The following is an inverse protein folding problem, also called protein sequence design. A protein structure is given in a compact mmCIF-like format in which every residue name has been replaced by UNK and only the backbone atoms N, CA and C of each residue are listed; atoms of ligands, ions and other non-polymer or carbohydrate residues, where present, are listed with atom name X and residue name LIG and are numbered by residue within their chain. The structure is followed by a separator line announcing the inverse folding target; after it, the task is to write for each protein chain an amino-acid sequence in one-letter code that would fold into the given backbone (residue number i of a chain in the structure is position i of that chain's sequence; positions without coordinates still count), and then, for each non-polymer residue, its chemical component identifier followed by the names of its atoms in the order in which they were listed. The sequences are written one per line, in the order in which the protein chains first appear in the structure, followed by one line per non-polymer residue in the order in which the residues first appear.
data_IF_144748603555
#
_entry.id   IF_144748603555
#
_cell.length_a   1.000
_cell.length_b   1.000
_cell.length_c   1.000
_cell.angle_alpha   90.00
_cell.angle_beta   90.00
_cell.angle_gamma   90.00
#
_symmetry.space_group_name_H-M   'P 1'
#
loop_
_entity.id
_entity.type
_entity.pdbx_description
1 polymer ?
#
# COMPACT_ATOMS: atom_id res chain seq x y z
N UNK A 1 -1.77 -17.88 -22.90
CA UNK A 1 -2.35 -16.79 -23.76
C UNK A 1 -3.59 -17.16 -22.84
N UNK A 2 -4.46 -15.79 -22.31
CA UNK A 2 -5.37 -15.70 -21.52
C UNK A 2 -5.35 -15.19 -20.69
N UNK A 3 -4.82 -13.65 -20.23
CA UNK A 3 -4.52 -13.34 -18.60
C UNK A 3 -4.37 -11.48 -18.71
N UNK A 4 -5.03 -11.04 -19.77
CA UNK A 4 -5.01 -9.86 -19.46
C UNK A 4 -6.33 -9.13 -20.09
N UNK A 5 -7.43 -10.02 -20.27
CA UNK A 5 -8.82 -9.36 -20.04
C UNK A 5 -9.15 -9.37 -18.43
N UNK A 6 -8.88 -10.02 -17.32
CA UNK A 6 -9.44 -9.88 -16.64
C UNK A 6 -8.90 -8.71 -15.28
N UNK A 7 -7.28 -8.79 -16.18
CA UNK A 7 -6.60 -7.31 -15.56
C UNK A 7 -7.10 -5.84 -16.01
N UNK A 8 -7.37 -6.14 -17.03
CA UNK A 8 -7.99 -4.88 -17.92
C UNK A 8 -9.30 -4.45 -17.66
N UNK A 9 -10.55 -5.56 -17.16
CA UNK A 9 -11.78 -5.72 -16.36
C UNK A 9 -11.80 -4.97 -15.01
N UNK A 10 -10.21 -5.29 -14.40
CA UNK A 10 -9.99 -4.91 -12.78
C UNK A 10 -9.68 -3.45 -12.69
N UNK A 11 -8.96 -3.08 -13.59
CA UNK A 11 -8.67 -1.71 -13.82
C UNK A 11 -9.11 -0.88 -14.21
N UNK A 12 -10.35 -0.93 -15.17
CA UNK A 12 -11.64 -0.44 -15.53
C UNK A 12 -12.42 0.08 -14.25
N UNK A 13 -12.96 -1.23 -13.30
CA UNK A 13 -13.78 -0.91 -12.69
C UNK A 13 -13.06 -0.29 -11.28
N UNK A 14 -11.38 -0.03 -11.15
CA UNK A 14 -11.00 0.43 -10.03
C UNK A 14 -11.01 2.00 -10.95
N UNK A 15 -11.21 2.30 -11.89
CA UNK A 15 -10.72 3.78 -12.54
C UNK A 15 -12.04 4.32 -12.08
N UNK A 16 -13.32 3.43 -12.45
CA UNK A 16 -14.55 3.97 -12.33
C UNK A 16 -15.17 3.92 -11.45
N UNK A 17 -14.57 3.29 -10.29
CA UNK A 17 -14.75 3.27 -8.32
C UNK A 17 -14.26 4.58 -8.24
N UNK A 18 -12.61 5.00 -8.63
CA UNK A 18 -12.48 6.22 -8.06
C UNK A 18 -12.82 7.25 -9.12
N UNK A 19 -13.28 7.46 -9.68
CA UNK A 19 -14.27 8.55 -10.58
C UNK A 19 -15.41 8.62 -9.87
N UNK A 20 -15.83 7.76 -9.15
CA UNK A 20 -17.02 8.08 -8.46
C UNK A 20 -16.86 8.79 -7.19
N UNK A 21 -15.57 8.51 -6.37
CA UNK A 21 -15.43 8.78 -4.69
C UNK A 21 -15.50 10.46 -5.48
N UNK A 22 -15.90 11.10 -4.01
CA UNK A 22 -15.60 12.17 -3.72
C UNK A 22 -14.22 12.74 -3.77
N UNK A 23 -13.70 13.58 -3.84
CA UNK A 23 -11.98 14.36 -3.57
C UNK A 23 -11.65 13.52 -2.45
N UNK A 24 -12.90 13.79 -1.14
CA UNK A 24 -11.95 13.77 0.32
C UNK A 24 -12.21 11.98 0.38
N UNK A 25 -12.74 11.33 -0.61
CA UNK A 25 -12.93 9.61 -0.56
C UNK A 25 -11.59 8.96 -0.95
N UNK A 26 -11.27 10.17 -1.99
CA UNK A 26 -10.38 9.25 -2.76
C UNK A 26 -8.76 9.80 -1.82
N UNK A 27 -9.23 11.42 -1.55
CA UNK A 27 -7.40 11.20 -0.67
C UNK A 27 -7.48 10.30 0.64
N UNK A 28 -9.10 9.89 1.31
CA UNK A 28 -8.42 8.97 2.23
C UNK A 28 -8.68 7.38 2.08
N UNK A 29 -8.84 7.19 0.63
CA UNK A 29 -8.48 5.60 0.04
C UNK A 29 -7.17 5.62 0.08
N UNK A 30 -6.48 6.66 -1.12
CA UNK A 30 -5.64 6.67 -1.23
C UNK A 30 -3.86 6.77 -0.13
N UNK A 31 -4.64 7.33 0.91
CA UNK A 31 -3.81 7.70 1.85
C UNK A 31 -4.01 6.33 2.60
N UNK A 32 -5.03 5.28 2.70
CA UNK A 32 -5.14 4.13 3.63
C UNK A 32 -4.07 3.10 2.23
N UNK A 33 -4.91 3.27 1.20
CA UNK A 33 -3.87 2.56 0.77
C UNK A 33 -2.17 2.55 0.67
N UNK A 34 -0.96 4.07 0.72
CA UNK A 34 -0.14 3.87 0.80
C UNK A 34 -0.31 3.36 2.71
N UNK A 35 -0.90 3.45 3.45
CA UNK A 35 -0.90 3.39 4.87
C UNK A 35 -0.40 2.09 5.14
N UNK A 36 -1.03 1.26 4.14
CA UNK A 36 -0.61 -0.77 4.15
C UNK A 36 0.56 -1.04 3.53
N UNK A 37 1.68 0.14 2.89
CA UNK A 37 2.68 0.02 2.50
C UNK A 37 3.37 0.55 3.66
N UNK A 38 3.39 0.91 4.54
CA UNK A 38 4.28 2.09 5.55
C UNK A 38 5.69 1.00 6.10
N UNK A 39 5.13 0.35 6.69
CA UNK A 39 5.66 -0.48 7.38
C UNK A 39 7.79 -1.50 6.96
N UNK A 40 7.39 -1.53 5.26
CA UNK A 40 8.60 -1.68 4.49
C UNK A 40 9.63 -0.41 4.55
N UNK A 41 8.85 0.83 5.00
CA UNK A 41 9.69 1.78 4.65
C UNK A 41 10.39 1.79 6.04
N UNK A 42 9.70 1.42 7.15
CA UNK A 42 9.80 2.04 8.57
C UNK A 42 10.86 0.77 9.47
N UNK A 43 10.40 -0.18 9.19
CA UNK A 43 10.72 -1.66 9.97
C UNK A 43 12.27 -2.13 9.33
N UNK A 44 12.45 -2.41 7.85
CA UNK A 44 13.36 -3.34 7.47
C UNK A 44 14.56 -2.06 7.07
N UNK A 45 14.15 -1.27 7.46
CA UNK A 45 15.32 0.06 7.17
C UNK A 45 15.31 -0.07 5.43
N UNK A 46 15.74 2.00 5.19
CA UNK A 46 16.00 1.90 3.86
C UNK A 46 17.78 1.67 3.96
N UNK A 47 18.09 2.02 1.97
CA UNK A 47 19.36 1.88 2.05
C UNK A 47 20.03 3.43 2.58
N UNK A 48 21.04 3.23 3.20
CA UNK A 48 22.11 4.42 3.90
C UNK A 48 22.05 5.68 2.15
N UNK A 49 22.17 4.73 1.44
CA UNK A 49 22.88 5.65 0.08
C UNK A 49 22.02 6.44 -0.16
N UNK A 50 20.81 6.15 0.00
CA UNK A 50 19.68 6.39 -0.74
C UNK A 50 19.60 8.15 -0.66
N UNK A 51 20.19 8.26 0.94
CA UNK A 51 19.83 9.68 2.17
C UNK A 51 18.95 9.53 2.34
N UNK A 52 17.31 8.50 2.14
CA UNK A 52 16.58 8.93 2.86
C UNK A 52 16.44 9.00 4.34
N UNK A 53 16.32 9.62 5.59
CA UNK A 53 16.11 9.74 6.62
C UNK A 53 15.00 8.79 7.01
N UNK A 54 14.34 8.04 8.18
CA UNK A 54 13.58 7.47 8.50
C UNK A 54 12.32 8.86 9.07
N UNK A 55 13.07 9.59 9.68
CA UNK A 55 12.07 10.75 10.52
C UNK A 55 11.64 11.25 9.29
N UNK A 56 11.94 11.82 7.92
CA UNK A 56 10.80 12.29 6.68
C UNK A 56 10.38 11.71 6.65
N UNK A 57 10.16 10.42 6.40
CA UNK A 57 9.34 9.38 5.72
C UNK A 57 7.86 8.91 6.90
N UNK A 58 8.77 9.27 8.15
CA UNK A 58 7.31 9.40 9.15
C UNK A 58 6.63 10.53 9.34
N UNK A 59 7.44 11.86 9.02
CA UNK A 59 6.98 13.04 8.91
C UNK A 59 5.91 13.35 7.41
N UNK A 60 6.36 12.93 6.61
CA UNK A 60 5.43 12.53 5.17
C UNK A 60 4.19 11.88 5.63
N UNK A 61 4.13 11.01 6.32
CA UNK A 61 2.74 9.94 6.43
C UNK A 61 2.34 10.65 7.44
N UNK A 62 2.50 11.53 8.73
CA UNK A 62 2.10 12.25 9.40
C UNK A 62 1.23 13.71 8.53
N UNK A 63 2.24 14.21 7.67
CA UNK A 63 1.70 14.90 6.70
C UNK A 63 0.51 14.25 6.31
N UNK A 64 0.17 13.52 5.99
CA UNK A 64 -0.83 12.79 5.00
C UNK A 64 -1.75 12.97 5.77
N UNK A 65 -1.84 12.19 7.35
CA UNK A 65 -3.32 12.82 8.13
C UNK A 65 -3.69 14.26 8.10
N UNK A 66 -2.72 15.21 7.94
CA UNK A 66 -3.88 16.58 8.56
C UNK A 66 -4.81 16.94 7.62
N UNK A 67 -5.85 17.34 7.85
CA UNK A 67 -6.72 17.97 6.88
C UNK A 67 -6.35 18.39 5.80
N UNK A 68 -6.86 18.21 4.29
CA UNK A 68 -6.72 18.59 3.14
C UNK A 68 -6.54 19.68 2.47
N UNK A 69 -7.03 20.76 3.92
CA UNK A 69 -7.31 21.95 4.01
C UNK A 69 -6.48 23.45 4.81
N UNK A 70 -5.63 22.67 5.84
CA UNK A 70 -5.79 23.70 6.60
C UNK A 70 -4.10 24.25 6.66
N UNK A 71 -3.39 23.03 6.02
CA UNK A 71 -1.91 23.82 6.55
C UNK A 71 -1.05 23.12 5.16
N UNK A 72 0.07 23.75 5.15
CA UNK A 72 0.98 23.41 3.88
C UNK A 72 1.75 22.50 4.64
N UNK A 73 1.63 21.28 4.15
CA UNK A 73 2.53 19.98 4.33
C UNK A 73 3.84 20.50 4.53
N UNK A 74 5.13 19.82 6.02
CA UNK A 74 5.85 20.26 6.43
C UNK A 74 6.87 19.66 5.02
N UNK A 75 7.59 20.72 4.22
CA UNK A 75 8.56 20.70 3.19
C UNK A 75 9.23 19.09 3.56
N UNK A 76 8.87 17.95 2.66
CA UNK A 76 9.17 16.91 2.70
C UNK A 76 11.13 16.73 3.22
N UNK A 77 11.57 18.17 2.60
CA UNK A 77 13.37 17.65 2.41
C UNK A 77 13.69 17.74 0.66
N UNK A 78 14.74 18.20 0.56
CA UNK A 78 15.41 17.30 -0.43
C UNK A 78 15.32 15.60 -1.08
N UNK A 79 14.94 15.28 0.32
CA UNK A 79 15.13 13.67 -0.12
C UNK A 79 14.10 13.04 -1.10
N UNK A 80 13.18 13.50 -1.96
CA UNK A 80 12.71 13.43 -2.83
C UNK A 80 12.86 14.17 -4.14
N UNK A 81 13.76 14.42 -4.30
CA UNK A 81 14.51 15.06 -5.79
C UNK A 81 15.05 14.68 -6.89
N UNK A 82 15.37 13.48 -6.07
CA UNK A 82 15.67 12.39 -7.36
C UNK A 82 15.75 10.83 -6.72
N UNK A 83 14.88 10.43 -7.43
CA UNK A 83 14.88 8.87 -6.85
C UNK A 83 16.32 8.28 -6.85
N UNK A 84 17.00 7.14 -6.03
CA UNK A 84 18.38 6.71 -6.38
C UNK A 84 18.45 6.02 -8.28
N UNK A 85 19.06 6.77 -8.43
CA UNK A 85 19.50 6.22 -9.75
C UNK A 85 19.80 4.64 -9.79
N UNK A 86 20.64 3.98 -8.86
CA UNK A 86 21.19 2.00 -9.10
C UNK A 86 19.70 1.97 -8.79
N UNK A 87 19.74 0.57 -9.76
CA UNK A 87 18.96 -0.60 -9.68
C UNK A 87 18.64 -1.29 -8.09
N UNK A 88 17.37 -1.53 -7.97
CA UNK A 88 17.32 -1.98 -6.63
C UNK A 88 18.09 -3.30 -6.75
N UNK A 89 18.85 -3.75 -5.33
CA UNK A 89 19.40 -4.87 -5.10
C UNK A 89 18.51 -5.64 -4.17
N UNK A 90 17.39 -6.35 -4.62
CA UNK A 90 16.72 -7.33 -3.76
C UNK A 90 15.11 -7.06 -3.73
N UNK A 91 14.11 -8.05 -3.22
CA UNK A 91 12.32 -7.55 -3.43
C UNK A 91 12.36 -6.74 -2.33
N UNK A 92 13.02 -6.49 -1.55
CA UNK A 92 13.07 -5.01 -0.52
C UNK A 92 13.00 -3.74 -1.20
N UNK A 93 14.02 -3.94 -1.69
CA UNK A 93 14.27 -2.61 -2.69
C UNK A 93 13.49 -2.22 -3.55
N UNK A 94 13.16 -3.16 -4.07
CA UNK A 94 12.40 -2.69 -5.28
C UNK A 94 10.60 -1.98 -4.40
N UNK A 95 10.41 -3.10 -3.93
CA UNK A 95 8.66 -2.46 -3.03
C UNK A 95 9.33 -1.20 -2.74
N UNK A 96 10.28 -0.57 -1.98
CA UNK A 96 10.52 0.19 -1.04
C UNK A 96 10.62 1.06 -2.54
N UNK A 97 11.24 1.21 -2.95
CA UNK A 97 11.31 2.15 -4.26
C UNK A 97 9.92 2.93 -4.69
N UNK A 98 9.10 1.97 -5.22
CA UNK A 98 7.78 2.04 -6.08
C UNK A 98 7.14 2.51 -4.71
N UNK A 99 6.99 2.90 -3.42
CA UNK A 99 6.21 3.26 -2.59
C UNK A 99 6.70 4.54 -2.02
N UNK A 100 8.22 5.02 -1.96
CA UNK A 100 8.64 6.07 -2.01
C UNK A 100 8.52 7.02 -3.11
N UNK A 101 7.96 6.66 -4.18
CA UNK A 101 7.68 7.19 -5.71
C UNK A 101 6.57 7.49 -5.19
N UNK A 102 5.54 6.99 -4.94
CA UNK A 102 4.12 7.29 -4.51
C UNK A 102 3.74 8.00 -3.78
N UNK A 103 4.25 8.03 -2.69
CA UNK A 103 4.66 8.61 -1.38
C UNK A 103 5.37 10.14 -1.83
N UNK A 104 6.25 10.65 -2.62
CA UNK A 104 6.67 11.53 -3.08
C UNK A 104 5.67 12.27 -4.09
N UNK A 105 4.91 11.44 -5.06
CA UNK A 105 4.14 12.10 -5.97
C UNK A 105 2.76 12.74 -4.84
N UNK A 106 2.44 12.17 -4.01
CA UNK A 106 1.48 12.35 -3.02
C UNK A 106 1.83 13.87 -2.69
N UNK A 107 3.04 14.06 -1.79
CA UNK A 107 3.45 15.04 -1.19
C UNK A 107 3.69 16.24 -1.96
N UNK A 108 3.34 16.15 -3.10
CA UNK A 108 3.75 17.16 -4.23
C UNK A 108 2.36 17.89 -4.58
N UNK A 109 1.24 16.75 -4.92
CA UNK A 109 0.06 17.00 -5.26
C UNK A 109 -1.09 17.83 -4.26
N UNK A 110 -1.06 16.95 -3.27
CA UNK A 110 -1.68 17.36 -1.97
C UNK A 110 -3.27 16.52 -1.39
N UNK A 111 -3.99 16.69 -2.56
CA UNK A 111 -5.29 16.33 -3.30
C UNK A 111 -4.93 15.57 -4.40
N UNK A 112 -5.27 13.73 -4.50
CA UNK A 112 -5.11 13.46 -5.80
C UNK A 112 -6.30 13.30 -6.60
N UNK A 113 -6.01 13.15 -7.17
CA UNK A 113 -7.65 13.41 -8.60
C UNK A 113 -7.80 11.99 -8.47
N UNK A 114 -8.99 11.35 -9.60
CA UNK A 114 -9.17 10.01 -10.06
C UNK A 114 -8.05 9.25 -10.50
N UNK A 115 -6.82 9.66 -11.29
CA UNK A 115 -5.98 9.03 -11.76
C UNK A 115 -4.96 8.91 -10.42
N UNK A 116 -4.13 9.77 -9.42
CA UNK A 116 -3.48 9.37 -8.91
C UNK A 116 -4.04 8.22 -7.29
N UNK A 117 -5.26 8.66 -7.05
CA UNK A 117 -5.82 7.93 -5.52
C UNK A 117 -5.85 6.40 -7.05
N UNK A 118 -6.35 6.11 -8.32
CA UNK A 118 -6.22 4.76 -8.68
C UNK A 118 -5.16 3.89 -9.07
N UNK A 119 -3.91 5.18 -9.05
CA UNK A 119 -2.34 4.43 -9.30
C UNK A 119 -2.16 4.03 -8.27
N UNK A 120 -2.33 4.99 -6.77
CA UNK A 120 -2.27 4.45 -5.59
C UNK A 120 -2.56 3.31 -5.19
N UNK A 121 -3.75 2.95 -5.53
CA UNK A 121 -4.29 1.90 -4.69
C UNK A 121 -4.00 0.01 -5.34
N UNK A 122 -4.32 0.69 -7.24
CA UNK A 122 -3.57 -0.41 -7.61
C UNK A 122 -1.98 -0.84 -7.39
N UNK A 123 -0.61 0.01 -6.86
CA UNK A 123 0.07 -0.44 -6.16
C UNK A 123 0.25 -1.09 -5.23
N UNK A 124 -0.40 -0.81 -4.41
CA UNK A 124 -0.81 -1.61 -3.44
C UNK A 124 -1.28 -3.23 -3.55
N UNK A 125 -2.32 -3.55 -4.93
CA UNK A 125 -2.73 -4.25 -5.72
C UNK A 125 -1.58 -5.35 -6.01
N UNK A 126 -0.91 -4.52 -6.72
CA UNK A 126 0.77 -4.95 -8.10
C UNK A 126 1.66 -5.43 -7.02
N UNK A 127 1.85 -5.34 -5.53
CA UNK A 127 2.68 -5.38 -4.78
C UNK A 127 2.61 -6.63 -4.00
N UNK A 128 1.68 -6.62 -3.77
CA UNK A 128 0.69 -8.17 -3.17
C UNK A 128 0.75 -8.89 -4.09
N UNK A 129 0.59 -8.73 -4.87
CA UNK A 129 0.43 -9.83 -6.36
C UNK A 129 2.00 -10.12 -6.88
N UNK A 130 3.10 -9.27 -6.70
CA UNK A 130 4.33 -9.53 -6.79
C UNK A 130 4.71 -10.54 -5.83
N UNK A 131 4.45 -9.77 -4.41
CA UNK A 131 4.93 -10.59 -3.37
C UNK A 131 4.50 -12.14 -2.87
N UNK A 132 2.97 -12.63 -3.48
CA UNK A 132 1.82 -13.88 -3.78
C UNK A 132 3.54 -14.72 -5.08
N UNK A 133 3.42 -13.98 -5.91
CA UNK A 133 4.18 -14.65 -7.11
C UNK A 133 5.40 -15.26 -6.56
N UNK A 134 6.06 -14.05 -5.51
CA UNK A 134 7.80 -14.44 -5.40
C UNK A 134 7.51 -15.44 -4.31
N UNK A 135 6.76 -15.46 -3.11
CA UNK A 135 6.30 -16.82 -2.28
C UNK A 135 6.36 -18.36 -3.31
N UNK A 136 5.54 -18.18 -4.22
CA UNK A 136 5.37 -19.39 -4.68
C UNK A 136 6.40 -20.04 -5.47
N UNK A 137 7.38 -18.92 -6.40
CA UNK A 137 9.03 -18.92 -6.93
C UNK A 137 9.73 -19.70 -6.23
N UNK A 138 9.49 -19.56 -4.91
CA UNK A 138 10.15 -19.63 -3.46
C UNK A 138 10.88 -20.70 -3.77
N UNK A 139 12.38 -21.72 -3.54
CA UNK A 139 12.58 -22.69 -3.14
C UNK A 139 12.86 -23.01 -1.86
N UNK A 140 11.70 -22.37 -0.96
CA UNK A 140 11.97 -22.69 0.34
C UNK A 140 10.52 -22.10 0.58
N UNK A 141 9.90 -23.13 1.46
CA UNK A 141 8.06 -23.01 2.13
C UNK A 141 8.50 -21.75 3.18
N UNK A 142 7.59 -21.06 3.13
CA UNK A 142 7.30 -19.94 3.69
C UNK A 142 6.83 -20.05 5.17
N UNK A 143 7.33 -19.87 6.07
CA UNK A 143 7.04 -20.65 7.50
C UNK A 143 5.30 -20.24 8.01
N UNK A 144 4.92 -19.33 7.85
CA UNK A 144 3.72 -19.63 7.89
C UNK A 144 2.47 -20.09 6.24
N UNK A 145 3.18 -20.70 5.55
CA UNK A 145 2.41 -21.23 4.50
C UNK A 145 1.08 -22.20 5.20
N UNK A 146 0.89 -22.99 6.00
CA UNK A 146 -0.10 -23.49 6.71
C UNK A 146 -1.20 -22.32 7.39
N UNK A 147 -0.54 -21.38 7.63
CA UNK A 147 -1.78 -20.17 7.96
C UNK A 147 -2.59 -19.32 6.94
N UNK A 148 -1.45 -19.12 5.70
CA UNK A 148 -1.79 -18.67 4.22
C UNK A 148 -3.26 -19.12 3.65
N UNK A 149 -2.92 -20.84 3.84
CA UNK A 149 -3.56 -21.76 2.95
C UNK A 149 -4.60 -21.96 3.80
N UNK A 150 -4.79 -21.68 5.20
CA UNK A 150 -6.08 -21.63 5.96
C UNK A 150 -7.10 -20.63 6.02
N UNK A 151 -6.83 -19.72 5.85
CA UNK A 151 -6.93 -17.95 5.47
C UNK A 151 -7.85 -18.47 4.36
N UNK A 152 -6.85 -18.53 3.46
CA UNK A 152 -7.67 -18.69 1.42
C UNK A 152 -8.81 -19.53 1.63
N UNK A 153 -8.86 -20.76 2.73
CA UNK A 153 -9.84 -21.92 2.31
C UNK A 153 -11.04 -20.66 3.32
N UNK A 154 -10.89 -20.03 3.75
CA UNK A 154 -12.24 -19.08 4.73
C UNK A 154 -12.66 -17.78 3.76
N UNK A 155 -12.19 -17.44 2.60
CA UNK A 155 -12.49 -16.62 1.55
C UNK A 155 -13.67 -16.54 0.92
N UNK A 156 -14.60 -16.58 0.71
CA UNK A 156 -15.86 -16.94 -0.08
C UNK A 156 -15.47 -16.93 -1.43
N UNK A 157 -16.02 -18.41 -1.93
CA UNK A 157 -15.17 -18.15 -3.26
C UNK A 157 -14.75 -19.51 -3.16
N UNK A 158 -13.51 -20.17 -2.35
CA UNK A 158 -13.09 -21.26 -2.11
C UNK A 158 -12.37 -21.96 -2.97
N UNK A 159 -11.80 -21.27 -3.50
CA UNK A 159 -10.73 -21.64 -4.92
C UNK A 159 -9.98 -20.61 -5.62
N UNK A 160 -8.91 -20.40 -5.24
CA UNK A 160 -7.49 -20.34 -5.91
C UNK A 160 -7.24 -19.19 -6.83
N UNK A 161 -7.97 -18.13 -7.14
CA UNK A 161 -7.71 -17.18 -8.19
C UNK A 161 -6.43 -16.45 -7.85
N UNK A 162 -6.30 -16.19 -6.51
CA UNK A 162 -5.62 -14.71 -6.02
C UNK A 162 -4.64 -15.94 -4.98
N UNK A 163 -3.99 -15.13 -4.79
CA UNK A 163 -2.62 -15.08 -3.51
C UNK A 163 -2.65 -15.06 -2.27
N UNK A 164 -2.10 -14.80 -1.35
CA UNK A 164 -2.49 -14.75 0.53
C UNK A 164 -2.29 -13.60 0.29
N UNK A 165 -1.48 -12.63 0.00
CA UNK A 165 -1.15 -11.54 0.02
C UNK A 165 -2.07 -10.29 -0.36
N UNK A 166 -2.52 -10.62 -1.80
CA UNK A 166 -3.88 -9.95 -2.63
C UNK A 166 -4.98 -10.51 -1.81
N UNK A 167 -5.26 -11.41 -1.43
CA UNK A 167 -6.58 -11.83 -1.07
C UNK A 167 -6.78 -10.86 -0.04
N UNK A 168 -5.50 -10.74 0.90
CA UNK A 168 -5.69 -9.65 2.21
C UNK A 168 -5.65 -8.43 2.11
N UNK A 169 -5.09 -7.84 1.08
CA UNK A 169 -5.01 -6.87 0.51
C UNK A 169 -6.59 -6.23 0.09
N UNK A 170 -7.06 -7.02 -0.52
CA UNK A 170 -8.36 -6.48 -0.93
C UNK A 170 -9.60 -6.47 0.13
N UNK A 171 -8.93 -7.63 1.07
CA UNK A 171 -10.34 -7.39 2.15
C UNK A 171 -10.05 -6.30 3.24
N UNK A 172 -8.45 -5.93 2.90
CA UNK A 172 -8.20 -5.01 3.86
C UNK A 172 -8.80 -3.05 2.92
N UNK A 173 -8.73 -3.50 2.00
CA UNK A 173 -8.93 -2.59 1.20
C UNK A 173 -10.79 -2.13 1.23
N UNK A 174 -11.30 -3.06 0.80
CA UNK A 174 -12.52 -3.03 0.78
C UNK A 174 -13.21 -2.84 2.68
N UNK A 175 -12.73 -3.28 3.16
CA UNK A 175 -13.19 -2.77 4.66
C UNK A 175 -12.98 -1.00 4.96
N UNK A 176 -11.53 -1.01 4.57
CA UNK A 176 -11.11 0.86 4.30
C UNK A 176 -12.05 1.62 3.97
N UNK A 177 -12.49 1.47 2.96
CA UNK A 177 -13.36 1.89 1.78
C UNK A 177 -15.35 1.85 2.03
N UNK A 178 -15.18 0.68 3.18
CA UNK A 178 -16.75 1.25 3.82
C UNK A 178 -16.75 1.77 4.78
N UNK A 179 -15.40 1.72 5.26
CA UNK A 179 -14.90 3.39 6.53
C UNK A 179 -14.80 4.54 6.26
N UNK A 180 -14.14 4.50 5.28
CA UNK A 180 -14.31 5.89 5.13
C UNK A 180 -16.00 6.51 4.06
N UNK A 181 -16.78 5.57 2.79
CA UNK A 181 -18.06 5.79 3.48
C UNK A 181 -18.74 5.95 4.51
N UNK A 182 -18.55 5.67 5.55
CA UNK A 182 -18.87 6.04 7.04
C UNK A 182 -18.16 6.92 7.63
N UNK A 183 -17.54 8.07 6.79
CA UNK A 183 -17.15 8.92 7.61
C UNK A 183 -17.78 9.86 7.20
N UNK A 184 -17.78 11.27 8.41
CA UNK A 184 -18.66 12.58 8.38
C UNK A 184 -17.79 13.14 7.46
N UNK A 185 -18.48 14.30 6.53
CA UNK A 185 -17.77 15.15 6.04
C UNK A 185 -16.89 15.94 6.39
N UNK A 186 -15.77 16.03 6.02
CA UNK A 186 -14.57 17.02 6.65
C UNK A 186 -14.04 16.32 8.02
N UNK A 187 -14.56 14.74 8.15
CA UNK A 187 -14.06 14.57 9.31
C UNK A 187 -12.02 13.31 8.68
N UNK A 188 -11.22 14.24 9.33
CA UNK A 188 -9.88 13.71 9.13
C UNK A 188 -9.76 11.93 9.57
N UNK A 189 -9.37 10.96 9.43
CA UNK A 189 -9.26 9.78 9.43
C UNK A 189 -8.91 9.62 11.14
N UNK A 190 -7.68 10.44 11.84
CA UNK A 190 -7.40 10.03 12.87
C UNK A 190 -8.68 10.53 14.43
N UNK A 191 -9.47 11.85 13.61
CA UNK A 191 -10.21 12.16 14.29
C UNK A 191 -11.61 11.24 14.52
N UNK A 192 -11.84 10.53 13.71
CA UNK A 192 -13.09 9.62 14.35
C UNK A 192 -12.40 8.06 14.42
N UNK A 193 -13.70 7.41 15.37
CA UNK A 193 -13.10 6.01 15.66
C UNK A 193 -13.57 4.63 14.20
N UNK A 194 -14.10 5.25 13.39
CA UNK A 194 -13.92 4.39 11.58
C UNK A 194 -12.65 4.92 11.34
N UNK A 195 -12.08 5.78 11.14
CA UNK A 195 -10.54 6.09 10.65
C UNK A 195 -9.74 5.29 11.41
N UNK A 196 -9.44 5.56 12.90
CA UNK A 196 -8.74 4.94 13.57
C UNK A 196 -8.30 3.24 13.80
N UNK A 197 -9.59 2.20 13.22
CA UNK A 197 -9.77 1.24 12.65
C UNK A 197 -9.10 1.05 11.29
N UNK A 198 -9.73 1.99 10.50
CA UNK A 198 -9.04 1.79 8.87
C UNK A 198 -7.32 1.93 9.17
N UNK A 199 -6.91 2.81 9.81
CA UNK A 199 -5.42 2.69 9.99
C UNK A 199 -4.90 1.40 10.53
N UNK A 200 -5.18 1.07 11.75
CA UNK A 200 -5.54 -0.33 12.58
C UNK A 200 -5.43 -1.48 11.51
N UNK A 201 -6.59 -1.56 10.68
CA UNK A 201 -6.14 -2.43 9.82
C UNK A 201 -5.37 -2.74 8.69
N UNK A 202 -4.69 -1.04 8.38
CA UNK A 202 -3.61 -0.95 7.46
C UNK A 202 -2.19 -1.21 8.02
N UNK A 203 -1.85 -1.10 9.27
CA UNK A 203 -0.74 -1.76 9.95
C UNK A 203 -0.62 -2.88 10.44
N UNK A 204 -1.55 -3.39 10.47
CA UNK A 204 -1.93 -4.77 10.92
C UNK A 204 -1.41 -5.41 9.60
N UNK A 205 -2.05 -5.13 8.41
CA UNK A 205 -1.35 -5.90 7.39
C UNK A 205 0.08 -5.55 6.28
N UNK A 206 0.51 -4.16 7.04
CA UNK A 206 1.85 -3.54 7.03
C UNK A 206 2.98 -4.56 7.60
N UNK A 207 2.42 -5.06 8.95
CA UNK A 207 3.20 -5.93 9.43
C UNK A 207 3.39 -7.32 9.10
N UNK A 208 2.23 -7.94 8.61
CA UNK A 208 2.06 -8.98 7.58
C UNK A 208 3.29 -8.95 6.33
N UNK A 209 3.09 -7.95 5.44
CA UNK A 209 4.20 -7.51 4.61
C UNK A 209 5.67 -7.51 4.65
N UNK A 210 5.74 -6.84 5.27
CA UNK A 210 6.89 -6.58 6.35
C UNK A 210 7.73 -8.17 6.85
N UNK A 211 6.92 -9.00 7.25
CA UNK A 211 7.25 -10.36 7.70
C UNK A 211 7.74 -11.46 6.52
N UNK A 212 6.66 -11.28 5.94
CA UNK A 212 7.38 -11.91 4.39
C UNK A 212 8.35 -11.35 3.51
N UNK A 213 8.45 -9.87 3.39
CA UNK A 213 9.66 -9.44 2.78
C UNK A 213 10.77 -9.77 3.49
N UNK A 214 10.92 -9.62 4.72
CA UNK A 214 12.07 -10.04 5.70
C UNK A 214 12.37 -11.49 5.67
N UNK A 215 11.10 -11.99 5.29
CA UNK A 215 11.63 -13.66 5.12
C UNK A 215 12.45 -14.03 3.68
N UNK A 216 11.47 -13.58 2.40
CA UNK A 216 12.09 -13.58 1.21
C UNK A 216 13.68 -12.73 0.88
N UNK A 217 14.01 -12.10 1.45
CA UNK A 217 15.47 -11.42 1.73
C UNK A 217 16.35 -11.90 2.51
N UNK A 218 15.95 -12.64 3.55
CA UNK A 218 17.10 -13.29 4.50
C UNK A 218 17.32 -15.18 3.82
N UNK A 219 16.07 -15.48 2.91
CA UNK A 219 16.89 -16.38 2.22
C UNK A 219 16.98 -16.18 0.79
N UNK A 220 17.54 -15.09 0.52
CA UNK A 220 18.19 -14.68 -0.96
C UNK A 220 18.95 -16.31 -1.78
N UNK A 221 18.58 -16.31 -2.86
CA UNK A 221 19.11 -16.94 -4.15
C UNK A 221 20.49 -17.97 -3.28
#
# INVERSE_FOLDING_TARGET
MSGSGELDEDDEALAARCAEMTAEQRGHTALLALWRLRAPLLVLGLDPGWGIHRSAVEAAFRGMLLPLHDEPLPDPGPLFTSPPEAEPEGVVAEVQLEVLAELHAWTTAREPGAEEAERVIRLARDLSRSLDRSCEDSLWDHPARHAHARYLATVAGGGTAVGYHEARNLRVEAACQDLVAALPPGAGLPGTAAGREALALCEAFSAELVSTLAWRENLGY
#
